data_IF_434604491541
#
_entry.id   IF_434604491541
#
_cell.length_a   1.000
_cell.length_b   1.000
_cell.length_c   1.000
_cell.angle_alpha   90.00
_cell.angle_beta   90.00
_cell.angle_gamma   90.00
#
_symmetry.space_group_name_H-M   'P 1'
#
loop_
_entity.id
_entity.type
_entity.pdbx_description
1 polymer ?
#
# COMPACT_ATOMS: atom_id res chain seq x y z
N UNK A 1 -14.06 8.57 -6.77
CA UNK A 1 -14.04 7.16 -6.85
C UNK A 1 -13.87 6.37 -6.06
N UNK A 2 -14.09 4.73 -6.61
CA UNK A 2 -14.63 3.93 -4.94
C UNK A 2 -13.71 3.81 -3.48
N UNK A 3 -12.51 3.88 -4.68
CA UNK A 3 -11.06 3.90 -3.36
C UNK A 3 -11.30 5.19 -2.42
N UNK A 4 -11.34 6.15 -2.54
CA UNK A 4 -11.54 7.51 -1.50
C UNK A 4 -12.79 7.59 -0.98
N UNK A 5 -13.83 6.51 -1.29
CA UNK A 5 -15.05 6.76 -0.62
C UNK A 5 -14.99 5.48 0.66
N UNK A 6 -14.31 4.71 0.61
CA UNK A 6 -13.81 3.37 1.60
C UNK A 6 -12.77 3.93 2.12
N UNK A 7 -12.19 5.22 1.78
CA UNK A 7 -10.93 5.47 2.81
C UNK A 7 -10.93 6.10 4.17
N UNK A 8 -12.46 6.83 4.32
CA UNK A 8 -12.74 7.50 5.87
C UNK A 8 -13.65 6.11 6.09
N UNK A 9 -14.27 5.66 6.03
CA UNK A 9 -14.67 4.51 6.86
C UNK A 9 -13.76 3.06 6.88
N UNK A 10 -12.45 3.10 6.45
CA UNK A 10 -11.81 2.44 6.78
C UNK A 10 -10.96 2.64 8.08
N UNK A 11 -10.85 4.04 8.50
CA UNK A 11 -9.99 4.46 9.10
C UNK A 11 -10.73 4.16 10.85
N UNK A 12 -12.26 3.58 10.74
CA UNK A 12 -12.84 2.82 11.67
C UNK A 12 -12.68 1.17 12.14
N UNK A 13 -12.20 0.61 11.33
CA UNK A 13 -11.84 -0.43 11.38
C UNK A 13 -10.76 -0.85 12.07
N UNK A 14 -10.90 -0.60 13.18
CA UNK A 14 -9.69 -0.76 14.16
C UNK A 14 -8.76 -1.92 14.30
N UNK A 15 -10.21 -2.84 14.84
CA UNK A 15 -9.94 -4.42 15.23
C UNK A 15 -9.39 -5.27 13.64
N UNK A 16 -9.27 -4.33 12.20
CA UNK A 16 -9.13 -5.26 11.08
C UNK A 16 -7.67 -6.05 11.46
N UNK A 17 -7.73 -7.41 11.25
CA UNK A 17 -6.46 -8.01 10.71
C UNK A 17 -5.95 -8.05 9.34
N UNK A 18 -7.12 -8.18 8.27
CA UNK A 18 -6.35 -8.25 6.98
C UNK A 18 -7.51 -7.64 6.45
N UNK A 19 -7.05 -6.96 5.13
CA UNK A 19 -7.35 -6.27 4.15
C UNK A 19 -6.92 -6.52 2.86
N UNK A 20 -8.05 -7.01 2.08
CA UNK A 20 -7.72 -7.04 0.74
C UNK A 20 -8.48 -6.12 -0.46
N UNK A 21 -7.62 -5.02 -1.12
CA UNK A 21 -8.38 -4.39 -1.97
C UNK A 21 -7.86 -4.89 -2.98
N UNK A 22 -7.19 -6.28 -3.58
CA UNK A 22 -6.48 -6.34 -4.91
C UNK A 22 -7.50 -6.18 -5.81
N UNK A 23 -6.90 -5.66 -6.92
CA UNK A 23 -7.73 -5.85 -8.35
C UNK A 23 -9.54 -4.91 -8.36
N UNK A 24 -9.49 -3.99 -7.99
CA UNK A 24 -10.38 -2.47 -7.93
C UNK A 24 -10.25 -1.81 -8.63
N UNK A 25 -8.74 -1.47 -9.44
CA UNK A 25 -8.35 -0.12 -10.09
C UNK A 25 -8.88 1.25 -9.56
N UNK A 26 -7.94 1.30 -8.09
CA UNK A 26 -8.03 2.13 -7.47
C UNK A 26 -7.41 3.42 -7.73
N UNK A 27 -6.01 2.89 -8.76
CA UNK A 27 -5.25 4.17 -9.23
C UNK A 27 -4.29 4.62 -8.02
N UNK A 28 -3.31 5.43 -8.24
CA UNK A 28 -2.38 6.42 -7.83
C UNK A 28 -2.95 6.93 -6.47
N UNK A 29 -4.01 8.12 -7.05
CA UNK A 29 -4.96 8.99 -6.41
C UNK A 29 -6.07 7.97 -5.00
N UNK A 30 -6.49 7.20 -5.32
CA UNK A 30 -7.16 5.96 -4.61
C UNK A 30 -6.02 5.47 -3.63
N UNK A 31 -4.88 5.24 -4.01
CA UNK A 31 -4.27 4.56 -3.10
C UNK A 31 -3.51 5.65 -2.02
N UNK A 32 -2.91 6.84 -2.37
CA UNK A 32 -2.73 7.71 -1.48
C UNK A 32 -3.85 8.29 -0.92
N UNK A 33 -5.38 8.00 -1.39
CA UNK A 33 -6.45 8.17 -0.05
C UNK A 33 -6.35 6.90 0.93
N UNK A 34 -6.48 5.84 0.49
CA UNK A 34 -6.48 4.61 0.94
C UNK A 34 -5.46 4.63 1.87
N UNK A 35 -4.57 5.11 1.88
CA UNK A 35 -3.35 5.23 3.13
C UNK A 35 -3.99 6.23 4.13
N UNK A 36 -4.44 7.32 3.99
CA UNK A 36 -5.01 7.99 4.67
C UNK A 36 -5.57 7.20 5.77
N UNK A 37 -6.52 6.17 5.21
CA UNK A 37 -7.76 5.11 6.00
C UNK A 37 -6.79 4.16 6.90
N UNK A 38 -5.64 3.67 6.20
CA UNK A 38 -4.89 2.57 6.56
C UNK A 38 -4.39 3.17 8.32
N UNK A 39 -3.96 4.33 8.29
CA UNK A 39 -2.99 4.91 9.42
C UNK A 39 -3.62 4.60 11.35
N UNK A 40 -4.93 4.07 11.09
CA UNK A 40 -5.84 3.87 12.55
C UNK A 40 -5.72 2.09 12.66
N UNK A 41 -5.46 1.44 11.77
CA UNK A 41 -5.38 -0.05 11.60
C UNK A 41 -3.65 -0.60 12.27
N UNK A 42 -3.70 -0.20 13.17
CA UNK A 42 -2.86 -0.95 14.58
C UNK A 42 -2.80 -2.29 14.69
N UNK A 43 -3.90 -3.01 14.66
CA UNK A 43 -4.02 -4.50 14.36
C UNK A 43 -3.98 -5.48 13.14
N UNK A 44 -3.72 -4.53 11.96
CA UNK A 44 -3.41 -5.29 10.63
C UNK A 44 -2.40 -5.81 10.55
N UNK A 45 -2.19 -7.10 10.26
CA UNK A 45 -1.02 -8.16 9.44
C UNK A 45 -1.23 -8.48 8.20
N UNK A 46 -2.04 -7.96 7.60
CA UNK A 46 -2.17 -8.30 5.76
C UNK A 46 -2.75 -7.45 5.43
N UNK A 47 -2.49 -6.26 4.22
CA UNK A 47 -2.47 -5.64 3.60
C UNK A 47 -1.94 -6.15 1.86
N UNK A 48 -3.50 -6.27 1.18
CA UNK A 48 -3.09 -6.30 -0.42
C UNK A 48 -3.67 -5.51 -1.47
N UNK A 49 -2.83 -5.43 -2.46
CA UNK A 49 -3.06 -4.05 -3.06
C UNK A 49 -2.56 -4.64 -4.41
N UNK A 50 -2.44 -5.58 -4.56
CA UNK A 50 -2.10 -5.88 -6.36
C UNK A 50 -3.06 -5.58 -7.27
N UNK A 51 -2.64 -5.18 -8.31
CA UNK A 51 -3.40 -4.85 -9.73
C UNK A 51 -4.50 -4.18 -9.61
N UNK A 52 -4.04 -2.91 -8.87
CA UNK A 52 -4.52 -1.48 -8.41
C UNK A 52 -4.22 -0.07 -9.26
N UNK A 53 -2.72 -0.21 -10.24
CA UNK A 53 -2.48 0.63 -10.83
C UNK A 53 -2.04 1.90 -10.25
N UNK A 54 -1.08 1.63 -8.59
CA UNK A 54 -1.21 2.38 -7.59
C UNK A 54 0.15 3.44 -7.94
N UNK A 55 0.80 3.52 -9.12
CA UNK A 55 1.68 4.51 -8.94
C UNK A 55 2.92 3.89 -7.90
N UNK A 56 3.71 4.75 -8.61
CA UNK A 56 5.44 4.92 -7.82
C UNK A 56 4.73 6.01 -6.34
N UNK A 57 4.07 6.73 -6.42
CA UNK A 57 4.00 8.17 -5.77
C UNK A 57 2.77 7.03 -4.66
N UNK A 58 1.57 6.67 -5.64
CA UNK A 58 0.92 6.26 -4.12
C UNK A 58 1.55 4.37 -3.91
N UNK A 59 1.98 3.91 -4.34
CA UNK A 59 3.34 2.57 -3.04
C UNK A 59 4.05 3.26 -2.10
N UNK A 60 4.56 4.98 -2.31
CA UNK A 60 5.28 5.51 -1.25
C UNK A 60 4.35 5.47 -0.42
N UNK A 61 3.04 6.47 -0.88
CA UNK A 61 2.20 6.90 0.30
C UNK A 61 2.01 5.93 1.04
N UNK A 62 1.27 4.63 0.23
CA UNK A 62 1.13 3.52 1.30
C UNK A 62 2.18 2.68 2.26
N UNK A 63 3.37 2.65 1.68
CA UNK A 63 4.85 2.39 2.43
C UNK A 63 4.98 3.31 3.63
N UNK A 64 4.58 4.50 3.61
CA UNK A 64 5.06 5.39 4.54
C UNK A 64 4.03 5.47 6.15
N UNK A 65 2.49 4.49 5.49
CA UNK A 65 1.42 4.42 6.47
C UNK A 65 2.05 2.97 6.76
N UNK A 66 2.61 2.19 5.97
CA UNK A 66 2.59 0.56 6.74
C UNK A 66 3.67 0.45 7.66
N UNK A 67 4.83 1.45 7.58
CA UNK A 67 6.33 1.44 8.35
C UNK A 67 5.34 1.87 9.59
N UNK A 68 4.34 2.73 9.97
CA UNK A 68 3.60 2.81 11.27
C UNK A 68 3.06 1.73 11.74
N UNK A 69 2.54 0.97 11.17
CA UNK A 69 1.59 -0.41 11.62
C UNK A 69 2.69 -1.20 12.03
N UNK A 70 2.36 -1.48 13.43
CA UNK A 70 3.38 -2.32 14.35
C UNK A 70 3.53 -4.03 13.96
N UNK A 71 1.91 -3.96 14.02
CA UNK A 71 1.08 -5.12 13.86
C UNK A 71 1.61 -6.49 12.15
N UNK A 72 1.63 -5.10 10.93
CA UNK A 72 1.57 -5.47 9.87
C UNK A 72 2.99 -6.46 9.31
N UNK A 73 2.77 -7.57 8.85
CA UNK A 73 4.03 -8.49 8.71
C UNK A 73 3.98 -8.42 7.32
N UNK A 74 2.83 -8.56 6.55
CA UNK A 74 2.27 -9.28 4.78
C UNK A 74 1.82 -7.80 4.21
N UNK A 75 2.88 -7.40 3.34
CA UNK A 75 1.98 -6.17 2.29
C UNK A 75 2.22 -6.78 0.67
N UNK A 76 1.07 -6.73 0.58
CA UNK A 76 1.40 -7.23 -1.24
C UNK A 76 1.09 -6.27 -2.21
N UNK A 77 2.09 -5.41 -2.63
CA UNK A 77 2.05 -4.09 -3.18
C UNK A 77 2.68 -4.45 -5.00
N UNK A 78 2.11 -4.01 -5.78
CA UNK A 78 2.41 -3.65 -7.40
C UNK A 78 2.35 -2.58 -7.56
N UNK A 79 3.17 -1.83 -7.79
CA UNK A 79 3.77 -0.32 -8.20
C UNK A 79 3.84 -0.28 -10.03
N UNK A 80 3.00 -0.26 -10.87
CA UNK A 80 3.34 0.00 -12.17
C UNK A 80 3.10 1.71 -12.83
N UNK A 81 4.52 1.97 -12.80
CA UNK A 81 4.64 3.03 -12.89
C UNK A 81 6.41 3.14 -13.78
N UNK A 82 7.06 3.80 -15.03
CA UNK A 82 6.49 4.44 -15.86
C UNK A 82 6.61 3.98 -17.12
N UNK A 83 6.13 4.21 -18.05
CA UNK A 83 6.19 4.38 -19.29
C UNK A 83 7.66 4.91 -19.61
N UNK A 84 8.93 4.77 -19.35
CA UNK A 84 9.96 5.29 -19.87
C UNK A 84 11.16 4.78 -18.95
N UNK A 85 11.04 4.52 -17.74
CA UNK A 85 12.43 4.42 -16.51
C UNK A 85 12.43 3.41 -15.66
N UNK A 86 12.60 2.26 -15.90
CA UNK A 86 13.17 1.22 -15.65
C UNK A 86 14.30 1.78 -14.29
N UNK A 87 15.27 2.92 -14.06
CA UNK A 87 16.42 3.25 -12.69
C UNK A 87 15.33 3.87 -11.96
N UNK A 88 14.10 4.62 -12.49
CA UNK A 88 13.34 4.83 -11.49
C UNK A 88 12.34 4.16 -10.86
N UNK A 89 11.42 3.42 -11.91
CA UNK A 89 11.40 2.58 -10.74
C UNK A 89 11.83 1.66 -9.76
N UNK A 90 13.06 0.88 -10.03
CA UNK A 90 13.97 -0.05 -9.20
C UNK A 90 14.22 1.57 -7.70
N UNK A 91 14.79 2.39 -7.69
CA UNK A 91 15.04 3.09 -6.74
C UNK A 91 13.54 3.65 -6.03
N UNK A 92 12.56 3.24 -6.40
CA UNK A 92 11.60 3.69 -5.81
C UNK A 92 10.75 2.43 -5.06
N UNK A 93 10.79 0.98 -5.78
CA UNK A 93 10.98 -0.44 -5.20
C UNK A 93 12.00 -0.40 -3.91
N UNK A 94 13.36 -0.02 -4.33
CA UNK A 94 14.29 -0.49 -3.00
C UNK A 94 13.95 0.61 -1.55
N UNK A 95 13.19 2.02 -1.67
CA UNK A 95 12.65 3.00 -1.06
C UNK A 95 11.37 2.72 -0.50
N UNK A 96 11.03 1.67 -1.18
CA UNK A 96 9.49 0.96 -0.41
C UNK A 96 10.02 -0.18 0.30
N UNK A 97 10.73 -1.01 0.23
CA UNK A 97 11.60 -2.04 0.56
C UNK A 97 12.51 -1.43 1.68
N UNK A 98 12.93 -0.17 1.68
CA UNK A 98 13.91 0.34 3.35
C UNK A 98 13.12 0.80 3.83
N UNK A 99 11.87 1.16 3.77
CA UNK A 99 10.68 1.52 4.45
C UNK A 99 10.02 0.80 5.56
N UNK A 100 10.20 -0.51 4.92
CA UNK A 100 9.45 -1.82 5.38
C UNK A 100 10.14 -2.84 6.04
N UNK A 101 11.42 -2.71 6.82
CA UNK A 101 12.28 -3.54 7.20
C UNK A 101 11.03 -4.86 8.24
N UNK A 102 10.33 -4.76 9.00
CA UNK A 102 9.52 -5.57 9.08
C UNK A 102 8.32 -6.40 8.50
N UNK A 103 8.13 -6.07 7.41
CA UNK A 103 7.58 -6.73 6.61
C UNK A 103 8.13 -7.70 6.01
N UNK A 104 8.04 -9.19 6.23
CA UNK A 104 8.44 -10.32 5.70
C UNK A 104 8.33 -10.96 4.76
N UNK A 105 6.93 -10.46 4.25
CA UNK A 105 6.01 -11.67 2.92
C UNK A 105 5.22 -10.27 1.80
N UNK A 106 5.56 -10.81 0.94
CA UNK A 106 4.71 -10.01 0.09
C UNK A 106 5.33 -8.71 -1.28
N UNK A 107 6.55 -8.35 -0.09
CA UNK A 107 7.47 -7.31 -0.90
C UNK A 107 8.41 -7.60 -2.26
N UNK A 108 8.44 -9.15 -2.57
CA UNK A 108 8.90 -9.41 -3.67
C UNK A 108 8.67 -9.70 -4.74
N UNK A 109 6.99 -8.91 -4.84
CA UNK A 109 5.86 -8.89 -5.88
C UNK A 109 6.41 -7.70 -6.56
N UNK A 110 7.07 -6.69 -5.34
CA UNK A 110 7.47 -5.00 -6.08
C UNK A 110 7.95 -5.12 -7.54
#
# INVERSE_FOLDING_TARGET
>A
DGATAIAAPLALLTSLQTLDLSCIGMGEAGAEAVSAGLAGLTRLHKLELYGNGIGGAGGLAVARVAARLPALRILWLQCEEFASDKAMEEATRAAIRGMLPHVTGGLQYL
#
